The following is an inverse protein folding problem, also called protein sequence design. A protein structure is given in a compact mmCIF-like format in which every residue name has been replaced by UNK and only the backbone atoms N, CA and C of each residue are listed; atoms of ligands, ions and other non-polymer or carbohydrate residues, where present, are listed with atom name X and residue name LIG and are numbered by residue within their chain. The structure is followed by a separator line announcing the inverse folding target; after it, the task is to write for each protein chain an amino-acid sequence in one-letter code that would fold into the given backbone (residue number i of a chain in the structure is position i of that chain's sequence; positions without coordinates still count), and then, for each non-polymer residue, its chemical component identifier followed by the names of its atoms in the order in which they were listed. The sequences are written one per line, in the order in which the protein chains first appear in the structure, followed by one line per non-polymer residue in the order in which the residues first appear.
data_IF_981819611112
#
_entry.id   IF_981819611112
#
_cell.length_a   1.000
_cell.length_b   1.000
_cell.length_c   1.000
_cell.angle_alpha   90.00
_cell.angle_beta   90.00
_cell.angle_gamma   90.00
#
_symmetry.space_group_name_H-M   'P 1'
#
loop_
_entity.id
_entity.type
_entity.pdbx_description
1 polymer ?
#
# COMPACT_ATOMS: atom_id res chain seq x y z
N UNK A 1 -12.24 28.68 2.95
CA UNK A 1 -11.98 28.10 1.88
C UNK A 1 -10.35 27.88 1.33
N UNK A 2 -10.10 26.81 1.22
CA UNK A 2 -8.80 26.40 1.17
C UNK A 2 -7.58 27.20 -0.06
N UNK A 3 -6.69 27.54 0.75
CA UNK A 3 -5.47 28.56 -0.13
C UNK A 3 -4.75 27.22 -0.70
N UNK A 4 -4.88 27.99 -2.01
CA UNK A 4 -3.43 27.78 -3.66
C UNK A 4 -2.13 27.34 -2.99
N UNK A 5 -1.32 26.52 -3.09
CA UNK A 5 -0.12 25.56 -2.94
C UNK A 5 0.27 25.57 -2.02
N UNK A 6 -0.81 25.32 -0.51
CA UNK A 6 -0.30 25.07 0.74
C UNK A 6 -1.05 23.62 0.91
N UNK A 7 -0.03 22.73 1.90
CA UNK A 7 0.19 21.02 2.07
C UNK A 7 -1.24 21.47 2.59
N UNK A 8 -2.04 20.33 2.67
CA UNK A 8 -3.26 19.65 3.25
C UNK A 8 -3.07 18.47 3.58
N UNK A 9 -3.91 17.43 4.59
CA UNK A 9 -4.12 15.98 4.51
C UNK A 9 -5.24 15.76 4.98
N UNK A 10 -5.44 14.59 4.38
CA UNK A 10 -7.20 14.04 4.19
C UNK A 10 -7.17 12.62 4.60
N UNK A 11 -8.05 12.27 4.81
CA UNK A 11 -8.24 10.39 4.91
C UNK A 11 -9.10 10.63 3.18
N UNK A 12 -8.66 9.12 2.53
CA UNK A 12 -9.48 9.07 1.08
C UNK A 12 -10.64 8.22 1.79
N UNK A 13 -12.22 8.80 1.00
CA UNK A 13 -12.98 8.17 1.41
C UNK A 13 -13.27 7.52 0.26
N UNK A 14 -13.41 7.74 -1.02
CA UNK A 14 -13.84 7.55 -2.40
C UNK A 14 -12.70 7.48 -3.20
N UNK A 15 -12.98 6.82 -4.34
CA UNK A 15 -12.04 6.77 -5.52
C UNK A 15 -13.23 7.07 -6.94
N UNK A 16 -12.48 8.85 -7.73
CA UNK A 16 -13.11 8.75 -8.95
C UNK A 16 -13.54 7.27 -9.93
N UNK A 17 -14.06 7.84 -10.98
CA UNK A 17 -14.41 6.34 -11.79
C UNK A 17 -13.05 6.69 -12.99
N UNK A 18 -11.90 7.46 -12.49
CA UNK A 18 -10.85 7.33 -13.46
C UNK A 18 -9.59 6.62 -12.21
N UNK A 19 -10.05 6.67 -11.29
CA UNK A 19 -8.99 5.70 -10.19
C UNK A 19 -8.29 6.63 -9.04
N UNK A 20 -8.85 8.16 -9.34
CA UNK A 20 -8.10 9.01 -8.40
C UNK A 20 -9.18 9.19 -7.26
N UNK A 21 -8.14 9.24 -6.08
CA UNK A 21 -8.44 9.19 -4.94
C UNK A 21 -9.38 10.98 -4.23
N UNK A 22 -10.39 10.89 -3.44
CA UNK A 22 -10.79 11.78 -3.69
C UNK A 22 -11.10 11.79 -1.83
N UNK A 23 -10.84 13.09 -1.01
CA UNK A 23 -11.04 13.07 -0.05
C UNK A 23 -12.57 14.11 0.34
N UNK A 24 -13.17 13.98 1.50
CA UNK A 24 -14.58 14.14 1.94
C UNK A 24 -14.19 15.05 2.32
N UNK A 25 -14.98 16.46 1.74
CA UNK A 25 -14.90 17.70 2.77
C UNK A 25 -15.71 17.68 4.36
N UNK A 26 -14.70 18.03 4.81
CA UNK A 26 -15.58 18.46 6.07
C UNK A 26 -16.89 19.35 5.80
N UNK A 27 -18.05 19.23 6.60
CA UNK A 27 -19.58 19.36 6.44
C UNK A 27 -19.35 21.18 5.74
N UNK A 28 -19.58 21.07 4.46
CA UNK A 28 -20.07 22.42 3.64
C UNK A 28 -19.08 22.70 3.07
N UNK A 29 -17.58 21.90 2.67
CA UNK A 29 -16.50 22.14 1.88
C UNK A 29 -17.00 21.32 0.23
N UNK A 30 -16.38 21.47 -1.07
CA UNK A 30 -16.44 21.15 -2.32
C UNK A 30 -15.33 19.50 -1.58
N UNK A 31 -15.82 18.64 -2.68
CA UNK A 31 -14.86 17.55 -2.67
C UNK A 31 -13.60 17.75 -3.22
N UNK A 32 -12.79 16.84 -3.13
CA UNK A 32 -11.63 16.95 -3.56
C UNK A 32 -10.86 15.74 -4.50
N UNK A 33 -10.37 16.32 -5.30
CA UNK A 33 -9.93 14.92 -5.96
C UNK A 33 -8.10 15.26 -6.35
N UNK A 34 -7.75 13.85 -6.05
CA UNK A 34 -6.65 13.80 -5.49
C UNK A 34 -6.02 13.46 -6.92
N UNK A 35 -5.00 14.16 -7.81
CA UNK A 35 -3.82 13.44 -8.77
C UNK A 35 -2.94 12.29 -8.60
N UNK A 36 -2.79 11.36 -8.35
CA UNK A 36 -1.88 10.42 -8.36
C UNK A 36 -1.30 10.06 -9.81
N UNK A 37 0.18 10.81 -10.23
CA UNK A 37 0.80 10.48 -11.02
C UNK A 37 1.90 9.17 -11.25
N UNK A 38 2.20 8.71 -9.67
CA UNK A 38 2.82 7.66 -9.33
C UNK A 38 2.48 6.06 -9.54
N UNK A 39 1.06 5.78 -9.71
CA UNK A 39 0.33 4.71 -9.40
C UNK A 39 0.38 4.34 -8.29
N UNK A 40 0.15 4.73 -7.25
CA UNK A 40 0.23 4.30 -5.48
C UNK A 40 -0.33 3.87 -4.99
N UNK A 41 -0.55 2.66 -4.83
CA UNK A 41 -1.16 1.96 -4.26
C UNK A 41 -1.85 2.72 -2.79
N UNK A 42 -2.79 3.38 -2.95
CA UNK A 42 -3.79 4.16 -2.47
C UNK A 42 -5.36 3.27 -2.28
N UNK A 43 -5.45 3.26 -0.75
CA UNK A 43 -6.58 2.59 -0.25
C UNK A 43 -7.66 3.27 -0.09
N UNK A 44 -8.80 2.93 0.60
CA UNK A 44 -10.19 3.66 1.35
C UNK A 44 -9.82 3.72 2.88
N UNK A 45 -9.59 5.29 3.28
CA UNK A 45 -9.14 5.32 4.74
C UNK A 45 -7.44 5.13 4.86
N UNK A 46 -7.01 5.54 3.56
CA UNK A 46 -5.11 6.11 4.13
C UNK A 46 -5.25 7.72 3.72
N UNK A 47 -4.14 7.64 4.47
CA UNK A 47 -3.91 9.22 4.89
C UNK A 47 -3.07 9.62 3.97
N UNK A 48 -3.56 10.91 3.45
CA UNK A 48 -2.88 11.34 1.89
C UNK A 48 -2.58 12.82 2.34
N UNK A 49 -1.07 13.49 2.27
CA UNK A 49 -1.11 14.51 1.81
C UNK A 49 -0.86 15.12 0.63
N UNK A 50 -1.70 16.31 0.74
CA UNK A 50 -1.63 17.07 -1.04
C UNK A 50 -1.88 18.36 -1.16
N UNK A 51 -1.82 19.32 -2.22
CA UNK A 51 -1.62 20.56 -2.65
C UNK A 51 -2.76 20.77 -3.89
N UNK A 52 -3.41 21.59 -3.10
CA UNK A 52 -4.44 22.16 -4.47
C UNK A 52 -3.83 23.45 -5.41
N UNK A 53 -4.11 22.62 -6.43
CA UNK A 53 -3.64 23.50 -7.38
C UNK A 53 -4.89 24.35 -8.15
N UNK A 54 -5.91 23.44 -8.12
CA UNK A 54 -6.76 24.96 -9.25
C UNK A 54 -8.38 24.04 -8.44
N UNK A 55 -9.12 25.76 -8.23
CA UNK A 55 -10.73 25.65 -7.81
C UNK A 55 -11.34 25.19 -8.72
N UNK A 56 -12.10 24.24 -8.93
CA UNK A 56 -13.68 24.09 -9.73
C UNK A 56 -14.72 24.22 -9.39
N UNK A 57 -15.63 24.65 -10.18
CA UNK A 57 -17.48 24.87 -9.55
C UNK A 57 -17.93 23.84 -8.55
N UNK A 58 -17.33 22.44 -8.68
CA UNK A 58 -17.70 21.46 -7.64
C UNK A 58 -16.69 20.47 -6.71
N UNK A 59 -15.35 21.31 -7.25
CA UNK A 59 -14.29 20.60 -6.35
C UNK A 59 -13.21 20.93 -6.39
N UNK A 60 -11.80 20.87 -5.49
CA UNK A 60 -10.80 20.79 -5.87
C UNK A 60 -9.89 20.28 -6.54
N UNK A 61 -9.06 20.60 -7.15
CA UNK A 61 -7.92 19.87 -7.59
C UNK A 61 -6.80 20.01 -7.43
N UNK A 62 -6.34 18.70 -6.87
CA UNK A 62 -4.91 19.12 -5.83
C UNK A 62 -4.22 17.46 -6.51
N UNK A 63 -2.94 17.91 -6.39
CA UNK A 63 -1.64 17.05 -6.48
C UNK A 63 -1.53 16.18 -5.24
N UNK A 64 -0.99 14.73 -5.24
CA UNK A 64 -0.25 14.01 -4.75
C UNK A 64 1.24 14.31 -4.17
N UNK A 65 1.13 14.87 -2.97
CA UNK A 65 2.67 15.09 -2.59
C UNK A 65 3.36 13.82 -1.99
N UNK A 66 2.58 13.04 -1.06
CA UNK A 66 2.61 11.61 -0.25
C UNK A 66 1.78 10.66 -0.29
N UNK A 67 1.49 9.80 0.55
CA UNK A 67 0.47 8.84 1.18
C UNK A 67 0.84 8.32 2.43
N UNK A 68 0.79 7.83 3.64
CA UNK A 68 0.65 7.18 4.84
C UNK A 68 -0.05 5.92 4.75
N UNK A 69 0.33 4.55 4.30
CA UNK A 69 -0.56 3.53 5.06
C UNK A 69 -0.91 3.52 6.21
N UNK A 70 -2.07 3.41 6.31
CA UNK A 70 -2.88 3.52 8.08
C UNK A 70 -2.59 2.00 8.45
N UNK A 71 -2.03 0.72 7.73
CA UNK A 71 -1.68 -0.38 7.94
C UNK A 71 -1.08 -0.35 9.43
N UNK A 72 -1.64 -0.63 10.45
CA UNK A 72 -1.43 -0.80 11.43
C UNK A 72 -1.42 -2.11 11.72
N UNK A 73 -0.04 -2.91 11.69
CA UNK A 73 0.56 -3.77 12.24
C UNK A 73 -0.39 -5.61 11.74
N UNK A 74 0.06 -6.07 10.20
CA UNK A 74 0.13 -7.56 10.27
C UNK A 74 1.51 -7.38 10.04
N UNK A 75 2.56 -7.31 11.59
CA UNK A 75 3.71 -8.50 12.23
C UNK A 75 2.92 -9.91 12.00
N UNK A 76 2.58 -10.68 11.07
CA UNK A 76 2.70 -11.77 10.92
C UNK A 76 4.30 -12.25 10.75
N UNK A 77 4.61 -13.11 11.89
CA UNK A 77 5.98 -13.71 11.64
C UNK A 77 5.33 -14.62 10.95
N UNK A 78 6.30 -15.76 9.81
CA UNK A 78 5.87 -16.27 8.61
C UNK A 78 5.61 -17.78 9.63
N UNK A 79 4.17 -17.54 9.68
CA UNK A 79 3.30 -18.87 10.77
C UNK A 79 2.86 -19.66 9.58
N UNK A 80 3.32 -20.13 8.30
CA UNK A 80 2.76 -21.00 6.98
C UNK A 80 2.78 -22.17 8.34
N UNK A 81 1.30 -22.67 7.95
CA UNK A 81 1.51 -23.89 8.46
C UNK A 81 2.29 -24.97 8.00
N UNK A 82 2.86 -25.53 8.36
CA UNK A 82 3.35 -27.25 8.04
C UNK A 82 2.54 -27.78 7.49
N UNK A 83 2.06 -27.65 6.20
CA UNK A 83 0.68 -29.05 5.52
C UNK A 83 1.68 -30.06 5.33
N UNK A 84 1.22 -31.19 6.12
CA UNK A 84 2.06 -32.42 5.74
C UNK A 84 1.25 -32.77 4.59
N UNK A 85 1.75 -33.70 3.54
CA UNK A 85 1.27 -35.02 3.01
C UNK A 85 1.15 -34.76 1.25
N UNK A 86 2.24 -35.59 0.52
CA UNK A 86 1.90 -36.40 -0.39
C UNK A 86 2.10 -35.75 -1.81
N UNK A 87 3.50 -36.21 -2.20
CA UNK A 87 3.92 -36.31 -4.15
C UNK A 87 4.10 -35.75 -4.67
N UNK A 88 5.21 -35.53 -5.15
CA UNK A 88 5.37 -35.46 -6.47
C UNK A 88 6.97 -35.03 -6.83
N UNK A 89 7.90 -35.93 -8.23
CA UNK A 89 9.22 -36.30 -8.18
C UNK A 89 9.48 -35.13 -8.86
N UNK A 90 10.91 -35.38 -8.62
CA UNK A 90 11.98 -35.56 -9.51
C UNK A 90 12.58 -33.60 -9.84
N UNK A 91 13.61 -33.18 -9.71
CA UNK A 91 14.65 -33.20 -10.28
C UNK A 91 16.24 -32.63 -8.93
N UNK A 92 16.82 -33.33 -9.25
CA UNK A 92 18.24 -33.67 -8.34
C UNK A 92 19.30 -32.40 -9.14
N UNK A 93 19.54 -31.50 -8.63
CA UNK A 93 21.24 -31.19 -8.75
C UNK A 93 21.56 -30.45 -7.53
N UNK A 94 22.03 -31.26 -6.16
CA UNK A 94 23.26 -31.59 -6.07
C UNK A 94 24.23 -30.24 -5.85
N UNK A 95 24.48 -29.28 -4.44
CA UNK A 95 25.66 -28.83 -3.97
C UNK A 95 26.31 -29.99 -3.31
N UNK A 96 27.74 -29.95 -3.39
CA UNK A 96 28.59 -31.07 -3.01
C UNK A 96 28.63 -31.04 -1.65
N UNK A 97 28.86 -31.67 -0.35
CA UNK A 97 29.53 -32.74 0.43
C UNK A 97 30.49 -31.87 0.59
N UNK A 98 30.53 -31.73 2.37
CA UNK A 98 31.50 -31.37 2.88
C UNK A 98 30.98 -31.32 4.64
N UNK A 99 30.94 -31.88 5.49
CA UNK A 99 32.32 -32.75 6.01
C UNK A 99 31.76 -34.37 7.30
N UNK A 100 32.47 -35.04 7.35
CA UNK A 100 32.46 -36.16 8.31
C UNK A 100 32.37 -35.57 9.78
N UNK A 101 31.24 -36.73 10.06
CA UNK A 101 32.15 -37.46 11.42
C UNK A 101 31.61 -38.88 10.95
N UNK A 102 33.04 -39.59 11.40
CA UNK A 102 32.91 -41.08 11.39
C UNK A 102 32.29 -41.73 13.15
N UNK A 103 31.08 -41.91 13.22
CA UNK A 103 31.17 -42.92 14.47
C UNK A 103 29.78 -44.25 14.50
N UNK A 104 30.32 -45.38 14.75
CA UNK A 104 30.08 -45.88 15.91
C UNK A 104 29.41 -47.68 15.68
N UNK A 105 30.37 -48.48 15.67
CA UNK A 105 29.47 -49.65 16.55
C UNK A 105 28.77 -50.50 15.73
N UNK A 106 28.78 -51.41 15.65
CA UNK A 106 29.26 -52.72 15.74
C UNK A 106 28.83 -53.89 14.95
#
# INVERSE_FOLDING_TARGET
MPEMGKRYEGSVDDFSNAGNPIIKPGMGAKRTVVMDRDNREIEIGDRISFTIEEENYDHYKAELLGHRSVTSGYDTPPNIPIHHDGQSVGSTRSESDASKSVEDRK
#
